data_IF_034611821306
#
_entry.id   IF_034611821306
#
_cell.length_a   1.000
_cell.length_b   1.000
_cell.length_c   1.000
_cell.angle_alpha   90.00
_cell.angle_beta   90.00
_cell.angle_gamma   90.00
#
_symmetry.space_group_name_H-M   'P 1'
#
loop_
_entity.id
_entity.type
_entity.pdbx_description
1 polymer ?
#
# COMPACT_ATOMS: atom_id res chain seq x y z
N UNK A 1 -28.89 -31.94 21.07
CA UNK A 1 -27.38 -31.74 21.02
C UNK A 1 -26.64 -32.22 20.00
N UNK A 2 -26.84 -31.99 18.89
CA UNK A 2 -26.18 -32.30 17.59
C UNK A 2 -25.33 -31.36 17.55
N UNK A 3 -23.94 -31.03 17.90
CA UNK A 3 -22.82 -30.28 17.59
C UNK A 3 -21.98 -30.75 16.56
N UNK A 4 -22.53 -30.19 15.09
CA UNK A 4 -22.23 -30.53 13.86
C UNK A 4 -20.62 -28.86 13.62
N UNK A 5 -19.72 -29.62 14.15
CA UNK A 5 -19.09 -28.68 13.51
C UNK A 5 -19.19 -28.22 12.13
N UNK A 6 -19.12 -27.02 11.94
CA UNK A 6 -18.98 -26.24 10.89
C UNK A 6 -17.64 -25.93 10.37
N UNK A 7 -17.54 -27.39 9.04
CA UNK A 7 -16.53 -27.22 7.79
C UNK A 7 -15.27 -26.81 7.96
N UNK A 8 -13.76 -26.98 7.98
CA UNK A 8 -13.29 -26.28 7.85
C UNK A 8 -13.33 -25.81 6.50
N UNK A 9 -13.03 -24.42 5.64
CA UNK A 9 -12.73 -24.53 4.59
C UNK A 9 -11.11 -22.93 4.53
N UNK A 10 -10.13 -23.28 5.67
CA UNK A 10 -8.94 -22.02 4.66
C UNK A 10 -9.40 -21.83 3.66
N UNK A 11 -9.44 -20.03 3.38
CA UNK A 11 -9.28 -19.27 2.44
C UNK A 11 -7.54 -19.26 2.16
N UNK A 12 -6.81 -20.54 2.11
CA UNK A 12 -5.49 -19.78 1.36
C UNK A 12 -5.83 -19.62 -0.01
N UNK A 13 -6.44 -18.01 -0.02
CA UNK A 13 -6.42 -17.29 -1.68
C UNK A 13 -4.97 -17.16 -1.72
N UNK A 14 -4.17 -18.27 -2.50
CA UNK A 14 -2.86 -17.75 -3.20
C UNK A 14 -2.59 -16.22 -4.03
N UNK A 15 -1.43 -15.58 -4.11
CA UNK A 15 -1.54 -14.03 -3.87
C UNK A 15 -1.59 -14.58 -5.71
N UNK A 16 -2.90 -13.97 -5.76
CA UNK A 16 -3.34 -13.80 -7.34
C UNK A 16 -3.07 -12.53 -7.38
N UNK A 17 -2.09 -11.84 -8.11
CA UNK A 17 -1.31 -10.64 -8.08
C UNK A 17 -1.94 -9.50 -8.40
N UNK A 18 -3.18 -9.54 -8.44
CA UNK A 18 -4.62 -8.49 -8.22
C UNK A 18 -5.09 -9.00 -7.14
N UNK A 19 -4.95 -7.96 -5.76
CA UNK A 19 -6.16 -8.17 -4.74
C UNK A 19 -6.33 -6.43 -4.80
N UNK A 20 -7.97 -6.14 -5.77
CA UNK A 20 -8.24 -4.80 -5.49
C UNK A 20 -8.29 -4.35 -4.40
N UNK A 21 -8.24 -5.06 -3.10
CA UNK A 21 -8.30 -4.51 -1.57
C UNK A 21 -7.09 -3.73 -1.21
N UNK A 22 -5.80 -4.39 -2.26
CA UNK A 22 -4.84 -3.18 -1.88
C UNK A 22 -4.53 -2.16 -2.63
N UNK A 23 -4.98 -2.34 -4.21
CA UNK A 23 -4.72 -0.76 -5.06
C UNK A 23 -6.41 -0.92 -5.78
N UNK A 24 -7.19 -0.44 -5.02
CA UNK A 24 -8.78 -0.26 -5.14
C UNK A 24 -8.73 0.43 -6.72
N UNK A 25 -7.85 1.56 -7.09
CA UNK A 25 -7.69 2.41 -7.65
C UNK A 25 -6.98 2.22 -8.76
N UNK A 26 -6.13 1.07 -8.97
CA UNK A 26 -4.98 0.44 -9.52
C UNK A 26 -3.62 1.05 -9.82
N UNK A 27 -3.28 2.61 -9.30
CA UNK A 27 -2.80 3.57 -9.11
C UNK A 27 -1.52 2.84 -9.07
N UNK A 28 -0.91 1.93 -8.10
CA UNK A 28 0.59 1.53 -7.78
C UNK A 28 0.62 1.09 -9.22
N UNK A 29 -0.27 -0.40 -9.31
CA UNK A 29 -0.59 -0.83 -10.95
C UNK A 29 0.09 0.16 -12.13
N UNK A 30 -0.79 0.72 -12.32
CA UNK A 30 -0.14 1.93 -13.70
C UNK A 30 1.29 2.62 -13.35
N UNK A 31 1.60 2.59 -12.37
CA UNK A 31 2.91 3.63 -11.92
C UNK A 31 4.16 2.08 -12.30
N UNK A 32 3.75 0.97 -12.72
CA UNK A 32 5.29 -0.05 -13.05
C UNK A 32 4.50 -0.09 -14.37
N UNK A 33 3.77 0.15 -15.18
CA UNK A 33 3.28 0.38 -16.06
C UNK A 33 3.80 1.43 -17.20
N UNK A 34 4.23 2.58 -16.49
CA UNK A 34 4.75 3.71 -16.96
C UNK A 34 6.18 3.70 -16.93
N UNK A 35 6.45 3.73 -18.48
CA UNK A 35 8.04 3.34 -18.70
C UNK A 35 8.94 5.08 -18.57
N UNK A 36 9.99 4.70 -17.69
CA UNK A 36 10.37 6.03 -17.31
C UNK A 36 10.13 6.61 -16.86
N UNK A 37 9.22 6.89 -15.44
CA UNK A 37 8.24 7.05 -14.77
C UNK A 37 9.73 7.70 -13.45
N UNK A 38 9.58 8.81 -12.95
CA UNK A 38 10.45 9.65 -12.22
C UNK A 38 10.42 8.76 -10.15
N UNK A 39 11.27 8.71 -9.54
CA UNK A 39 10.77 8.47 -8.56
C UNK A 39 10.10 9.90 -7.37
N UNK A 40 9.79 10.98 -8.38
CA UNK A 40 8.72 12.17 -7.94
C UNK A 40 7.77 11.87 -8.14
N UNK A 41 7.34 11.13 -9.25
CA UNK A 41 5.78 11.07 -10.05
C UNK A 41 5.69 9.59 -9.21
N UNK A 42 6.34 8.69 -8.55
CA UNK A 42 5.70 7.70 -7.79
C UNK A 42 5.50 8.03 -6.44
N UNK A 43 6.14 8.89 -5.78
CA UNK A 43 6.31 9.56 -4.67
C UNK A 43 4.60 10.28 -4.61
N UNK A 44 3.95 11.00 -5.70
CA UNK A 44 3.06 11.44 -5.85
C UNK A 44 1.59 10.58 -6.20
N UNK A 45 2.10 9.35 -6.79
CA UNK A 45 1.20 8.63 -7.20
C UNK A 45 0.55 7.84 -5.82
N UNK A 46 1.67 7.37 -5.11
CA UNK A 46 1.99 6.53 -3.60
C UNK A 46 1.00 7.65 -3.20
N UNK A 47 1.24 8.91 -2.82
CA UNK A 47 0.20 9.61 -1.81
C UNK A 47 -1.00 9.71 -2.21
N UNK A 48 -1.20 9.90 -3.81
CA UNK A 48 -2.88 9.80 -3.59
C UNK A 48 -3.36 8.33 -3.39
N UNK A 49 -3.09 6.80 -3.56
CA UNK A 49 -2.74 5.81 -3.45
C UNK A 49 -3.20 5.95 -1.64
N UNK A 50 -2.28 6.37 -1.14
CA UNK A 50 -2.72 6.42 0.42
C UNK A 50 -3.75 6.94 0.46
N UNK A 51 -3.76 8.07 0.20
CA UNK A 51 -5.71 9.17 0.30
C UNK A 51 -6.81 8.60 -0.20
N UNK A 52 -6.46 7.45 -0.98
CA UNK A 52 -7.60 6.85 -1.37
C UNK A 52 -8.01 5.47 -0.87
N UNK A 53 -7.32 4.88 0.05
CA UNK A 53 -7.52 3.94 1.39
C UNK A 53 -8.82 4.24 1.88
N UNK A 54 -9.63 3.15 2.01
CA UNK A 54 -10.76 3.30 3.34
C UNK A 54 -10.48 3.62 4.05
N UNK A 55 -11.47 4.63 5.17
CA UNK A 55 -11.46 4.64 6.65
C UNK A 55 -11.02 3.61 7.31
N UNK A 56 -9.85 3.42 7.91
CA UNK A 56 -9.30 2.56 9.18
C UNK A 56 -8.17 1.59 8.66
N UNK A 57 -8.16 1.85 7.09
CA UNK A 57 -6.71 0.66 6.11
C UNK A 57 -5.71 1.60 6.88
N UNK A 58 -4.88 0.67 7.39
CA UNK A 58 -3.39 1.34 7.56
C UNK A 58 -2.53 1.36 6.32
N UNK A 59 -2.44 2.28 5.40
CA UNK A 59 -1.40 2.39 4.54
C UNK A 59 0.13 1.05 4.68
N UNK A 60 0.52 1.31 5.59
CA UNK A 60 1.55 0.64 5.86
C UNK A 60 1.23 -0.88 6.04
N UNK A 61 0.29 -1.56 6.73
CA UNK A 61 -0.53 -3.08 6.52
C UNK A 61 -0.73 -3.31 4.87
N UNK A 62 -0.89 -2.55 4.18
CA UNK A 62 -1.01 -2.52 2.65
C UNK A 62 0.23 -2.44 1.57
N UNK A 63 1.29 -2.11 1.96
CA UNK A 63 2.41 -2.11 1.39
C UNK A 63 3.11 -3.32 1.51
N UNK A 64 3.31 -4.33 2.05
CA UNK A 64 4.62 -5.53 2.32
C UNK A 64 3.33 -6.30 1.11
N UNK A 65 1.80 -6.16 1.37
CA UNK A 65 1.10 -6.85 -0.42
C UNK A 65 1.24 -6.40 -1.09
N UNK A 66 1.55 -4.95 -1.57
CA UNK A 66 2.06 -4.20 -2.93
C UNK A 66 3.07 -4.59 -3.10
N UNK A 67 4.37 -4.91 -2.52
CA UNK A 67 5.74 -5.40 -2.40
C UNK A 67 5.56 -6.90 -3.58
N UNK A 68 5.11 -7.41 -2.97
CA UNK A 68 4.89 -8.69 -2.99
C UNK A 68 3.71 -9.29 -4.65
N UNK A 69 2.83 -8.00 -4.86
CA UNK A 69 2.31 -8.20 -5.88
C UNK A 69 3.25 -7.65 -7.05
N UNK A 70 3.64 -6.84 -7.07
CA UNK A 70 4.17 -5.84 -7.91
C UNK A 70 6.26 -5.68 -8.11
N UNK A 71 6.55 -5.05 -6.85
CA UNK A 71 7.52 -4.80 -6.18
C UNK A 71 9.09 -6.38 -6.12
N UNK A 72 8.37 -7.62 -6.42
CA UNK A 72 9.11 -9.13 -6.94
C UNK A 72 9.27 -9.04 -8.32
N UNK A 73 8.50 -8.66 -9.03
CA UNK A 73 8.84 -8.86 -10.31
C UNK A 73 9.59 -7.17 -10.66
N UNK A 74 9.53 -6.07 -10.51
CA UNK A 74 10.38 -5.22 -10.61
C UNK A 74 10.97 -4.68 -9.89
N UNK A 75 12.34 -5.34 -8.84
CA UNK A 75 12.48 -5.02 -7.68
C UNK A 75 13.45 -3.85 -7.69
N UNK A 76 14.16 -3.06 -9.24
CA UNK A 76 14.55 -1.78 -9.57
C UNK A 76 13.39 0.03 -9.74
N UNK A 77 12.17 -1.08 -10.08
CA UNK A 77 11.83 -0.10 -10.26
C UNK A 77 11.41 1.38 -8.97
N UNK A 78 11.10 2.72 -9.75
CA UNK A 78 11.54 3.46 -8.27
C UNK A 78 10.20 3.72 -7.62
N UNK A 79 8.81 2.94 -8.53
CA UNK A 79 7.55 2.73 -7.25
C UNK A 79 8.32 1.55 -6.25
N UNK A 80 9.04 0.63 -6.46
CA UNK A 80 9.45 -0.37 -5.54
C UNK A 80 9.90 0.33 -4.52
N UNK A 81 11.12 1.22 -4.65
CA UNK A 81 11.75 1.93 -3.58
C UNK A 81 10.79 2.93 -3.19
N UNK A 82 10.05 3.43 -3.68
CA UNK A 82 8.99 4.31 -2.91
C UNK A 82 7.62 3.63 -1.77
N UNK A 83 7.66 2.47 -1.94
CA UNK A 83 6.58 1.98 -1.40
C UNK A 83 7.65 1.11 0.05
N UNK A 84 8.88 0.59 -0.17
CA UNK A 84 10.03 0.22 1.12
C UNK A 84 9.94 1.74 2.10
N UNK A 85 10.25 2.86 1.08
CA UNK A 85 10.43 4.56 2.19
C UNK A 85 9.03 4.60 2.96
N UNK A 86 8.23 4.13 1.93
CA UNK A 86 6.85 4.72 2.92
C UNK A 86 6.58 3.39 3.75
N UNK A 87 6.84 2.66 3.80
CA UNK A 87 7.03 1.18 5.14
C UNK A 87 7.95 1.59 6.36
N UNK A 88 9.27 2.37 6.22
CA UNK A 88 9.84 2.83 6.76
C UNK A 88 8.95 4.22 7.32
N UNK A 89 8.86 5.28 6.51
CA UNK A 89 8.77 6.84 6.92
C UNK A 89 7.98 6.56 7.45
N UNK A 90 6.66 5.53 7.79
CA UNK A 90 5.43 5.73 8.63
C UNK A 90 5.77 5.21 10.09
N UNK A 91 6.91 3.76 10.09
CA UNK A 91 7.33 3.83 10.99
C UNK A 91 7.99 4.33 12.11
N UNK A 92 8.42 5.75 11.54
CA UNK A 92 8.81 7.37 12.52
C UNK A 92 7.78 7.52 12.84
N UNK A 93 6.75 8.06 13.64
CA UNK A 93 5.77 8.60 13.84
C UNK A 93 6.40 10.23 13.70
N UNK A 94 5.59 10.49 12.57
CA UNK A 94 6.00 12.06 12.42
C UNK A 94 5.22 12.69 13.04
N UNK A 95 5.42 13.22 14.45
CA UNK A 95 4.54 14.15 15.73
C UNK A 95 4.52 15.39 14.45
N UNK A 96 3.13 15.81 13.64
CA UNK A 96 3.15 16.93 13.18
C UNK A 96 3.35 17.97 14.39
N UNK A 97 3.59 18.24 14.99
CA UNK A 97 4.07 19.34 16.01
C UNK A 97 4.21 20.78 15.10
N UNK A 98 3.13 21.66 15.41
CA UNK A 98 3.18 23.07 15.35
C UNK A 98 2.59 23.34 13.72
N UNK A 99 1.37 23.38 13.63
CA UNK A 99 0.62 23.73 12.36
C UNK A 99 -0.41 25.24 13.49
N UNK A 100 -0.46 24.85 14.59
CA UNK A 100 -1.86 25.56 15.31
C UNK A 100 -1.30 27.03 16.58
N UNK A 101 -0.10 27.26 16.05
CA UNK A 101 0.08 28.51 16.70
C UNK A 101 0.61 29.96 15.86
N UNK A 102 -0.62 29.71 15.40
CA UNK A 102 -1.33 32.00 14.90
C UNK A 102 -2.28 32.09 16.17
N UNK A 103 -1.54 32.87 17.09
CA UNK A 103 -2.12 33.40 18.12
C UNK A 103 -1.97 35.00 17.26
N UNK A 104 -3.25 35.53 16.85
CA UNK A 104 -3.67 37.26 16.42
C UNK A 104 -4.03 37.47 17.72
#
# INVERSE_FOLDING_TARGET
MSSETQDSTTATSGPTGQDPALDPKGLIRESYRMDGISEGECRSIFLDWALSLPDGQDSRAAIPGLLAAYGAAQPDHPMTQVLRAGAEAAAKPRRRGGWRSRDR
#
